data_IF_018998043404
#
_entry.id   IF_018998043404
#
_cell.length_a   1.000
_cell.length_b   1.000
_cell.length_c   1.000
_cell.angle_alpha   90.00
_cell.angle_beta   90.00
_cell.angle_gamma   90.00
#
_symmetry.space_group_name_H-M   'P 1'
#
loop_
_entity.id
_entity.type
_entity.pdbx_description
1 polymer ?
#
# COMPACT_ATOMS: atom_id res chain seq x y z
N UNK A 1 -0.47 4.19 15.48
CA UNK A 1 -0.94 2.89 14.94
C UNK A 1 -1.66 1.42 15.62
N UNK A 2 -2.46 1.00 15.92
CA UNK A 2 -1.93 -0.07 16.43
C UNK A 2 -1.59 -1.39 15.51
N UNK A 3 -1.11 -2.31 16.22
CA UNK A 3 -0.41 -3.60 15.48
C UNK A 3 -1.19 -3.86 14.35
N UNK A 4 -2.10 -3.95 14.39
CA UNK A 4 -3.52 -4.56 13.56
C UNK A 4 -2.78 -4.12 11.73
N UNK A 5 -3.18 -2.58 11.98
CA UNK A 5 -2.79 -2.00 11.08
C UNK A 5 -1.69 -2.16 9.75
N UNK A 6 -0.43 -2.61 10.79
CA UNK A 6 0.77 -2.97 10.18
C UNK A 6 0.90 -4.27 9.45
N UNK A 7 -0.31 -5.14 9.63
CA UNK A 7 -0.27 -6.43 9.10
C UNK A 7 -1.52 -6.73 8.49
N UNK A 8 -2.70 -5.67 8.23
CA UNK A 8 -4.00 -5.72 7.86
C UNK A 8 -3.43 -5.76 6.21
N UNK A 9 -2.36 -4.73 5.85
CA UNK A 9 -1.88 -4.71 4.21
C UNK A 9 -1.68 -5.71 3.66
N UNK A 10 -0.70 -6.73 4.40
CA UNK A 10 -0.30 -7.46 4.19
C UNK A 10 -1.04 -8.96 4.34
N UNK A 11 -1.89 -9.36 4.88
CA UNK A 11 -2.99 -10.32 5.12
C UNK A 11 -3.75 -10.10 3.67
N UNK A 12 -3.92 -8.89 3.52
CA UNK A 12 -4.95 -8.59 2.04
C UNK A 12 -4.25 -9.17 1.02
N UNK A 13 -3.14 -8.46 1.05
CA UNK A 13 -2.38 -8.71 -0.56
C UNK A 13 -1.79 -10.59 -0.57
N UNK A 14 -1.64 -10.92 0.87
CA UNK A 14 -1.01 -12.54 0.40
C UNK A 14 -2.50 -13.54 0.50
N UNK A 15 -3.70 -12.72 0.57
CA UNK A 15 -4.85 -13.42 0.02
C UNK A 15 -5.04 -13.01 -1.18
N UNK A 16 -4.92 -12.02 -1.84
CA UNK A 16 -4.72 -11.51 -3.20
C UNK A 16 -3.79 -12.08 -4.57
N UNK A 17 -2.54 -12.53 -3.56
CA UNK A 17 -1.92 -13.30 -4.30
C UNK A 17 -2.15 -14.68 -4.41
N UNK A 18 -3.18 -15.68 -3.64
CA UNK A 18 -3.60 -16.56 -3.73
C UNK A 18 -5.02 -16.61 -5.21
N UNK A 19 -5.13 -15.86 -5.32
CA UNK A 19 -6.17 -15.45 -6.75
C UNK A 19 -5.56 -15.33 -7.78
N UNK A 20 -4.05 -14.94 -7.77
CA UNK A 20 -3.16 -14.54 -9.05
C UNK A 20 -2.68 -16.04 -9.60
N UNK A 21 -2.71 -15.84 -10.98
CA UNK A 21 -1.89 -17.37 -11.62
C UNK A 21 -0.91 -17.04 -11.61
N UNK A 22 -0.24 -18.48 -11.78
CA UNK A 22 1.55 -18.60 -11.59
C UNK A 22 2.05 -17.74 -12.58
N UNK A 23 1.99 -16.32 -12.53
CA UNK A 23 3.13 -15.58 -13.69
C UNK A 23 3.78 -14.86 -13.07
N UNK A 24 5.18 -14.64 -14.19
CA UNK A 24 6.14 -14.05 -13.48
C UNK A 24 5.93 -12.71 -11.94
N UNK A 25 4.79 -11.81 -12.31
CA UNK A 25 3.92 -10.91 -11.60
C UNK A 25 3.78 -11.31 -10.48
N UNK A 26 3.54 -12.52 -10.42
CA UNK A 26 3.21 -13.52 -8.77
C UNK A 26 4.39 -13.46 -7.94
N UNK A 27 5.55 -13.76 -8.67
CA UNK A 27 6.73 -13.67 -8.53
C UNK A 27 7.30 -12.28 -7.76
N UNK A 28 7.43 -11.42 -8.86
CA UNK A 28 7.55 -9.67 -8.80
C UNK A 28 7.25 -9.20 -7.53
N UNK A 29 5.81 -9.72 -7.56
CA UNK A 29 4.93 -8.90 -6.56
C UNK A 29 5.40 -9.86 -4.47
N UNK A 30 5.85 -10.80 -4.67
CA UNK A 30 5.43 -11.74 -3.43
C UNK A 30 7.18 -10.82 -2.99
N UNK A 31 8.26 -10.73 -3.98
CA UNK A 31 9.58 -10.27 -3.82
C UNK A 31 9.42 -8.90 -3.15
N UNK A 32 8.76 -8.00 -4.33
CA UNK A 32 8.34 -6.84 -3.81
C UNK A 32 7.83 -6.32 -1.98
N UNK A 33 7.18 -7.50 -1.54
CA UNK A 33 6.02 -6.84 -0.50
C UNK A 33 7.12 -7.77 1.22
N UNK A 34 7.92 -9.00 0.43
CA UNK A 34 8.77 -9.57 1.85
C UNK A 34 9.48 -8.18 1.52
N UNK A 35 11.06 -7.41 0.85
CA UNK A 35 11.45 -6.65 0.95
C UNK A 35 11.18 -5.41 1.94
N UNK A 36 9.58 -5.09 1.35
CA UNK A 36 8.98 -3.89 2.39
C UNK A 36 8.76 -4.47 3.36
N UNK A 37 8.36 -5.14 3.94
CA UNK A 37 7.94 -6.08 5.42
C UNK A 37 9.45 -6.24 6.22
N UNK A 38 10.88 -6.29 5.49
CA UNK A 38 12.05 -6.68 6.27
C UNK A 38 12.32 -4.87 5.85
N UNK A 39 11.76 -3.82 5.56
CA UNK A 39 12.07 -2.63 5.76
C UNK A 39 11.34 -1.99 6.77
N UNK A 40 10.04 -2.65 7.09
CA UNK A 40 8.79 -1.57 7.70
C UNK A 40 9.37 -2.46 8.99
N UNK A 41 9.96 -3.88 9.21
CA UNK A 41 10.42 -4.38 10.80
C UNK A 41 11.31 -3.56 11.28
N UNK A 42 12.61 -2.98 9.85
CA UNK A 42 13.57 -2.23 10.72
C UNK A 42 13.75 -0.92 11.09
N UNK A 43 12.64 -0.33 10.34
CA UNK A 43 12.64 1.14 10.68
C UNK A 43 11.83 1.11 11.75
N UNK A 44 10.77 0.58 11.92
CA UNK A 44 9.79 0.11 13.41
C UNK A 44 10.99 -0.17 14.60
N UNK A 45 12.01 -1.03 14.78
CA UNK A 45 12.99 -1.56 15.46
C UNK A 45 13.52 -0.02 16.13
N UNK A 46 14.09 0.84 14.89
CA UNK A 46 14.91 2.12 15.69
C UNK A 46 13.79 2.87 16.32
N UNK A 47 12.21 2.96 15.51
CA UNK A 47 11.49 3.81 16.47
C UNK A 47 11.28 4.27 17.85
N UNK A 48 11.47 2.81 18.70
CA UNK A 48 11.35 2.83 19.80
C UNK A 48 11.84 3.76 21.04
N UNK A 49 12.59 3.91 20.89
CA UNK A 49 13.86 4.65 21.77
C UNK A 49 13.94 5.93 21.59
N UNK A 50 13.08 6.55 21.01
CA UNK A 50 13.49 8.58 21.52
C UNK A 50 12.44 9.19 21.25
N UNK A 51 10.93 9.06 20.85
CA UNK A 51 10.06 9.93 20.64
C UNK A 51 8.32 9.57 21.09
N UNK A 52 8.31 9.80 22.19
CA UNK A 52 6.39 9.94 23.03
C UNK A 52 5.95 11.08 22.71
N UNK A 53 6.59 12.66 22.60
CA UNK A 53 5.41 14.06 22.31
C UNK A 53 5.74 14.11 20.94
N UNK A 54 6.79 13.57 20.21
CA UNK A 54 6.77 14.12 18.91
C UNK A 54 5.74 13.48 17.78
N UNK A 55 5.10 12.38 18.38
CA UNK A 55 4.69 11.36 17.39
C UNK A 55 3.22 11.46 17.55
N UNK A 56 2.50 12.31 17.74
CA UNK A 56 0.92 12.72 17.62
C UNK A 56 0.76 13.41 16.55
N UNK A 57 1.65 14.28 16.37
CA UNK A 57 1.52 15.34 15.42
C UNK A 57 2.15 14.60 13.95
N UNK A 58 2.72 13.93 14.17
CA UNK A 58 3.55 13.09 12.96
C UNK A 58 2.53 12.06 12.28
N UNK A 59 2.17 11.18 13.94
CA UNK A 59 0.27 10.65 13.33
C UNK A 59 -0.05 10.80 12.81
N UNK A 60 -0.54 12.13 13.03
CA UNK A 60 -1.79 12.53 12.42
C UNK A 60 -1.60 13.40 10.79
N UNK A 61 -0.50 13.65 11.13
CA UNK A 61 0.01 13.78 9.49
C UNK A 61 0.32 12.84 8.23
N UNK A 62 0.58 11.86 9.10
CA UNK A 62 0.83 10.49 8.53
C UNK A 62 -0.69 10.19 8.29
N UNK A 63 -1.39 9.96 9.20
CA UNK A 63 -3.01 9.70 8.50
C UNK A 63 -3.88 10.05 7.44
N UNK A 64 -3.43 11.62 7.57
CA UNK A 64 -4.27 12.70 6.46
C UNK A 64 -3.43 12.25 5.17
N UNK A 65 -2.14 12.01 5.62
CA UNK A 65 -1.56 11.91 3.87
C UNK A 65 -1.73 10.98 3.31
N UNK A 66 -1.87 9.60 4.58
CA UNK A 66 -2.85 7.93 3.63
C UNK A 66 -3.75 8.29 3.04
N UNK A 67 -4.61 8.82 4.59
CA UNK A 67 -6.17 9.26 3.72
C UNK A 67 -6.18 9.95 2.13
N UNK A 68 -5.70 11.09 2.43
CA UNK A 68 -5.56 11.72 0.99
C UNK A 68 -5.18 10.49 -0.06
N UNK A 69 -4.14 10.20 0.03
CA UNK A 69 -3.65 9.42 -0.94
C UNK A 69 -4.01 7.68 -1.45
N UNK A 70 -4.90 7.11 -0.75
CA UNK A 70 -6.33 6.25 -1.05
C UNK A 70 -7.48 7.13 -1.08
N UNK A 71 -7.86 8.34 -1.17
CA UNK A 71 -8.75 8.98 -1.93
C UNK A 71 -8.39 9.15 -3.46
N UNK A 72 -7.18 10.10 -3.64
CA UNK A 72 -7.04 10.13 -4.74
C UNK A 72 -6.70 8.84 -5.96
N UNK A 73 -5.81 8.04 -5.08
CA UNK A 73 -6.02 6.48 -5.99
C UNK A 73 -7.27 6.17 -5.99
N UNK A 74 -7.91 5.80 -5.88
CA UNK A 74 -9.67 5.30 -5.72
C UNK A 74 -9.82 6.05 -6.65
N UNK A 75 -10.31 7.68 -6.58
CA UNK A 75 -10.71 8.29 -7.84
C UNK A 75 -9.98 8.39 -9.06
N UNK A 76 -8.83 7.74 -8.95
CA UNK A 76 -8.27 7.80 -10.13
C UNK A 76 -8.66 5.46 -10.59
N UNK A 77 -8.95 4.75 -9.89
CA UNK A 77 -9.65 3.33 -10.86
C UNK A 77 -10.69 3.72 -11.04
N UNK A 78 -11.76 4.65 -10.36
CA UNK A 78 -12.76 5.25 -10.88
C UNK A 78 -12.93 5.57 -12.29
N UNK A 79 -11.68 6.63 -12.42
CA UNK A 79 -11.85 6.97 -13.53
C UNK A 79 -11.26 6.25 -14.65
N UNK A 80 -10.25 5.33 -14.71
CA UNK A 80 -9.86 3.70 -15.42
C UNK A 80 -11.03 3.64 -15.86
N UNK A 81 -11.63 2.63 -14.86
CA UNK A 81 -12.94 2.23 -14.47
C UNK A 81 -13.86 2.70 -15.77
N UNK A 82 -14.49 4.01 -15.63
CA UNK A 82 -15.41 4.63 -16.55
C UNK A 82 -14.45 4.80 -17.60
N UNK A 83 -13.74 5.30 -18.06
CA UNK A 83 -13.04 5.56 -19.59
C UNK A 83 -13.01 3.92 -20.20
N UNK A 84 -12.36 3.38 -19.72
CA UNK A 84 -12.24 1.88 -20.02
C UNK A 84 -13.59 1.23 -20.41
N UNK A 85 -14.48 1.40 -20.15
CA UNK A 85 -15.77 0.92 -20.01
C UNK A 85 -16.84 1.28 -21.08
N UNK A 86 -16.47 2.95 -21.54
CA UNK A 86 -16.66 3.14 -23.33
C UNK A 86 -15.72 2.64 -23.76
N UNK A 87 -14.75 2.63 -23.87
CA UNK A 87 -13.53 1.98 -24.68
C UNK A 87 -14.27 0.22 -24.73
N UNK A 88 -14.13 -0.23 -25.95
CA UNK A 88 -14.49 -1.89 -25.96
C UNK A 88 -13.17 -2.40 -25.69
N UNK A 89 -12.70 -2.32 -24.90
CA UNK A 89 -11.33 -3.20 -24.46
C UNK A 89 -11.62 -4.09 -23.22
N UNK A 90 -12.11 -5.06 -23.84
CA UNK A 90 -12.36 -6.52 -22.74
C UNK A 90 -11.20 -6.99 -22.46
N UNK A 91 -9.86 -6.52 -21.97
CA UNK A 91 -8.78 -6.61 -21.27
C UNK A 91 -8.06 -5.80 -20.70
N UNK A 92 -9.03 -4.75 -19.35
CA UNK A 92 -8.36 -5.05 -18.16
C UNK A 92 -7.67 -6.03 -18.14
N UNK A 93 -6.83 -6.51 -18.07
CA UNK A 93 -5.64 -7.32 -17.59
C UNK A 93 -6.02 -7.38 -15.95
N UNK A 94 -6.50 -8.26 -15.53
CA UNK A 94 -6.63 -8.32 -13.75
C UNK A 94 -5.47 -8.12 -13.56
N UNK A 95 -4.62 -8.75 -13.88
CA UNK A 95 -2.90 -8.05 -13.52
C UNK A 95 -2.43 -6.97 -12.87
N UNK A 96 -3.20 -5.77 -14.14
CA UNK A 96 -2.91 -4.65 -13.63
C UNK A 96 -3.99 -4.16 -12.79
N UNK A 97 -5.41 -4.28 -12.84
CA UNK A 97 -6.06 -3.86 -11.59
C UNK A 97 -5.18 -4.54 -10.33
N UNK A 98 -5.06 -5.42 -10.19
CA UNK A 98 -4.38 -5.90 -8.97
C UNK A 98 -3.25 -5.25 -8.79
N UNK A 99 -1.99 -5.40 -9.46
CA UNK A 99 -1.33 -4.44 -9.19
C UNK A 99 -1.68 -3.10 -8.85
N UNK A 100 -2.58 -2.54 -9.41
CA UNK A 100 -2.67 -0.96 -8.83
C UNK A 100 -3.39 -1.21 -7.37
N UNK A 101 -4.37 -2.02 -7.20
CA UNK A 101 -5.09 -2.85 -5.39
C UNK A 101 -3.91 -2.53 -4.87
N UNK A 102 -2.38 -3.29 -4.96
CA UNK A 102 -1.29 -3.95 -4.44
C UNK A 102 -0.42 -2.08 -3.67
N UNK A 103 -0.50 -1.37 -4.80
CA UNK A 103 -0.28 0.11 -4.86
C UNK A 103 -0.93 0.92 -3.75
N UNK A 104 -2.25 0.56 -4.08
CA UNK A 104 -3.37 1.54 -3.05
C UNK A 104 -2.99 0.81 -1.55
N UNK A 105 -2.60 -0.44 -1.19
CA UNK A 105 -2.73 -0.91 0.10
C UNK A 105 -1.19 -0.81 0.58
N UNK A 106 -0.08 -0.74 -0.55
CA UNK A 106 0.84 -0.50 0.09
C UNK A 106 2.02 0.94 0.40
N UNK A 107 1.29 1.80 -0.48
CA UNK A 107 1.73 3.00 -0.46
C UNK A 107 1.30 3.91 0.81
N UNK A 108 0.52 4.02 1.76
CA UNK A 108 -0.25 4.57 2.49
C UNK A 108 0.14 4.18 3.58
N UNK A 109 0.79 2.74 4.00
CA UNK A 109 0.56 2.71 4.88
C UNK A 109 1.97 1.63 5.77
N UNK A 110 2.96 2.28 4.80
CA UNK A 110 4.58 2.32 4.51
C UNK A 110 5.47 3.18 3.80
N UNK A 111 4.84 3.29 2.52
CA UNK A 111 5.90 4.75 2.15
C UNK A 111 5.71 5.76 2.65
N UNK A 112 3.92 6.68 2.86
CA UNK A 112 4.06 7.20 3.40
C UNK A 112 4.41 7.81 5.14
N UNK A 113 4.44 6.80 5.85
CA UNK A 113 4.73 6.50 6.95
C UNK A 113 6.37 6.97 7.57
N UNK A 114 7.29 6.17 5.95
CA UNK A 114 8.40 6.67 5.69
C UNK A 114 9.19 8.07 5.31
N UNK A 115 8.34 8.21 4.30
CA UNK A 115 8.78 9.87 4.17
C UNK A 115 8.22 10.86 5.22
N UNK A 116 7.27 11.34 5.84
CA UNK A 116 6.63 12.05 6.84
C UNK A 116 7.35 11.68 7.97
N UNK A 117 7.65 11.07 8.84
CA UNK A 117 8.27 10.33 9.75
C UNK A 117 10.45 11.47 9.52
N UNK A 118 10.66 11.29 8.59
CA UNK A 118 12.09 11.59 8.12
C UNK A 118 11.65 13.06 7.93
N UNK A 119 10.47 14.34 7.94
CA UNK A 119 10.86 15.59 7.89
C UNK A 119 9.53 16.50 9.07
#
# INVERSE_FOLDING_TARGET
MKKLFTYLPVLVFLTILIFIENSPLKAFLSIGVISLMIVAKYKRSKIKQEEIEYDDRINANISKWSLRFMFFANLLLIFVLIFFNQMLLNTLYLEFVVAYLLFTLFIPFYIIPTIIKRY
#
